data_IF_508641446686
#
_entry.id   IF_508641446686
#
_cell.length_a   1.000
_cell.length_b   1.000
_cell.length_c   1.000
_cell.angle_alpha   90.00
_cell.angle_beta   90.00
_cell.angle_gamma   90.00
#
_symmetry.space_group_name_H-M   'P 1'
#
loop_
_entity.id
_entity.type
_entity.pdbx_description
1 polymer ?
#
# COMPACT_ATOMS: atom_id res chain seq x y z
N UNK A 1 -6.16 -9.84 -22.84
CA UNK A 1 -5.84 -10.87 -23.47
C UNK A 1 -4.42 -11.76 -23.62
N UNK A 2 -4.14 -12.84 -23.03
CA UNK A 2 -2.82 -13.32 -23.60
C UNK A 2 -3.06 -14.42 -24.81
N UNK A 3 -2.12 -14.28 -25.57
CA UNK A 3 -1.72 -14.77 -27.19
C UNK A 3 -1.47 -16.22 -26.75
N UNK A 4 -2.55 -17.29 -27.73
CA UNK A 4 -1.67 -18.89 -27.56
C UNK A 4 -0.26 -19.18 -27.50
N UNK A 5 0.40 -18.13 -28.21
CA UNK A 5 1.73 -18.51 -28.21
C UNK A 5 2.44 -18.19 -27.04
N UNK A 6 2.01 -18.05 -26.04
CA UNK A 6 2.45 -17.62 -24.68
C UNK A 6 2.21 -18.99 -24.22
N UNK A 7 2.25 -20.00 -24.33
CA UNK A 7 1.20 -21.30 -23.68
C UNK A 7 3.10 -21.90 -23.82
N UNK A 8 3.54 -21.60 -25.06
CA UNK A 8 4.44 -22.60 -25.57
C UNK A 8 5.94 -22.09 -25.36
N UNK A 9 6.15 -20.78 -24.36
CA UNK A 9 7.20 -20.21 -23.47
C UNK A 9 7.34 -20.02 -22.21
N UNK A 10 8.57 -19.97 -21.31
CA UNK A 10 9.22 -19.74 -20.35
C UNK A 10 9.35 -18.83 -19.77
N UNK A 11 8.62 -18.55 -18.23
CA UNK A 11 8.33 -16.88 -17.68
C UNK A 11 9.20 -15.67 -17.99
N UNK A 12 10.74 -16.42 -18.20
CA UNK A 12 11.84 -15.49 -18.62
C UNK A 12 11.58 -15.09 -19.76
N UNK A 13 11.19 -15.42 -20.93
CA UNK A 13 10.69 -15.11 -22.28
C UNK A 13 9.35 -14.07 -22.50
N UNK A 14 8.70 -13.89 -21.34
CA UNK A 14 7.20 -12.82 -21.45
C UNK A 14 7.60 -11.84 -21.19
N UNK A 15 6.51 -10.58 -21.59
CA UNK A 15 7.04 -9.58 -20.81
C UNK A 15 6.29 -9.17 -19.59
N UNK A 16 6.66 -7.97 -18.54
CA UNK A 16 6.32 -8.23 -17.54
C UNK A 16 4.69 -8.11 -17.38
N UNK A 17 4.06 -7.40 -18.52
CA UNK A 17 2.76 -7.57 -18.32
C UNK A 17 1.80 -8.58 -18.37
N UNK A 18 2.76 -9.54 -20.10
CA UNK A 18 2.14 -10.53 -20.36
C UNK A 18 2.64 -11.54 -19.20
N UNK A 19 3.38 -11.10 -18.48
CA UNK A 19 3.59 -12.38 -16.94
C UNK A 19 2.49 -12.21 -16.13
N UNK A 20 1.99 -10.82 -15.54
CA UNK A 20 0.86 -10.38 -15.14
C UNK A 20 -0.25 -10.75 -15.68
N UNK A 21 -0.71 -11.19 -16.72
CA UNK A 21 -2.06 -11.31 -17.17
C UNK A 21 -1.96 -13.45 -16.86
N UNK A 22 -1.04 -13.52 -16.95
CA UNK A 22 -0.33 -15.12 -16.91
C UNK A 22 -1.37 -15.42 -15.18
N UNK A 23 -0.06 -14.67 -14.45
CA UNK A 23 -0.45 -14.80 -12.68
C UNK A 23 -2.23 -14.51 -12.80
N UNK A 24 -2.54 -13.40 -13.02
CA UNK A 24 -3.87 -13.28 -12.94
C UNK A 24 -4.99 -14.42 -13.33
N UNK A 25 -4.39 -15.20 -14.71
CA UNK A 25 -4.98 -16.23 -14.83
C UNK A 25 -4.77 -17.33 -14.63
N UNK A 26 -3.97 -17.61 -13.45
CA UNK A 26 -3.80 -18.60 -12.81
C UNK A 26 -4.44 -18.72 -11.95
N UNK A 27 -4.54 -17.14 -10.71
CA UNK A 27 -5.33 -16.85 -10.16
C UNK A 27 -7.09 -17.18 -9.66
N UNK A 28 -7.30 -16.77 -10.98
CA UNK A 28 -8.89 -17.15 -11.71
C UNK A 28 -9.02 -18.65 -11.68
N UNK A 29 -8.05 -19.52 -11.72
CA UNK A 29 -8.42 -21.26 -11.91
C UNK A 29 -8.70 -21.58 -10.02
N UNK A 30 -8.46 -20.65 -9.28
CA UNK A 30 -9.25 -20.82 -7.80
C UNK A 30 -10.33 -19.58 -7.78
N UNK A 31 -11.38 -20.60 -6.95
CA UNK A 31 -12.30 -19.77 -6.15
C UNK A 31 -12.01 -19.42 -5.02
N UNK A 32 -10.76 -18.47 -4.92
CA UNK A 32 -10.44 -17.73 -4.27
C UNK A 32 -11.35 -16.68 -3.10
N UNK A 33 -11.71 -15.93 -2.22
CA UNK A 33 -12.21 -15.56 -1.62
C UNK A 33 -11.69 -14.26 -1.00
N UNK A 34 -10.26 -14.53 -1.50
CA UNK A 34 -9.21 -13.51 -0.78
C UNK A 34 -8.11 -13.08 -1.75
N UNK A 35 -7.75 -12.68 -2.42
CA UNK A 35 -6.74 -12.13 -3.48
C UNK A 35 -5.82 -11.16 -2.35
N UNK A 36 -4.40 -11.80 -2.67
CA UNK A 36 -3.41 -10.58 -2.14
C UNK A 36 -2.72 -10.54 -3.32
N UNK A 37 -2.02 -9.15 -3.14
CA UNK A 37 -1.28 -8.74 -4.76
C UNK A 37 -0.32 -8.04 -4.10
N UNK A 38 1.06 -8.27 -4.36
CA UNK A 38 2.29 -7.54 -4.04
C UNK A 38 2.49 -6.50 -4.84
N UNK A 39 2.68 -5.56 -5.34
CA UNK A 39 3.32 -4.53 -5.88
C UNK A 39 2.77 -4.79 -7.58
N UNK A 40 1.27 -5.12 -7.38
CA UNK A 40 0.93 -5.49 -8.91
C UNK A 40 0.68 -4.53 -9.98
N UNK A 41 1.12 -3.35 -9.91
CA UNK A 41 0.62 -2.38 -10.82
C UNK A 41 2.32 -1.60 -11.33
N UNK A 42 3.12 -2.06 -10.58
CA UNK A 42 4.89 -1.83 -10.84
C UNK A 42 5.40 -1.91 -12.81
N UNK A 43 5.68 -0.94 -12.87
CA UNK A 43 5.67 -0.36 -14.01
C UNK A 43 4.73 -0.47 -15.07
N UNK A 44 3.85 -0.14 -14.62
CA UNK A 44 2.10 0.29 -15.43
C UNK A 44 2.28 1.90 -15.50
N UNK A 45 1.88 2.07 -16.62
CA UNK A 45 1.11 3.94 -16.85
C UNK A 45 -0.09 3.69 -16.09
N UNK A 46 -0.44 5.13 -16.00
CA UNK A 46 -2.37 5.13 -15.48
C UNK A 46 -3.19 4.21 -16.98
N UNK A 47 -2.63 4.29 -17.16
CA UNK A 47 -4.11 3.53 -18.22
C UNK A 47 -4.24 2.27 -18.13
N UNK A 48 -2.63 1.14 -17.84
CA UNK A 48 -2.64 -0.10 -17.61
C UNK A 48 -2.60 -0.43 -16.08
N UNK A 49 -3.01 0.50 -15.24
CA UNK A 49 -3.16 0.36 -14.10
C UNK A 49 -4.91 -0.19 -13.90
N UNK A 50 -5.32 1.28 -14.74
CA UNK A 50 -6.97 1.48 -14.57
C UNK A 50 -7.42 0.28 -15.20
N UNK A 51 -6.91 -0.52 -16.15
CA UNK A 51 -7.00 -2.03 -17.12
C UNK A 51 -6.55 -3.27 -16.06
N UNK A 52 -5.92 -2.95 -15.13
CA UNK A 52 -6.03 -4.05 -14.14
C UNK A 52 -6.99 -4.07 -13.59
N UNK A 53 -6.74 -3.03 -12.54
CA UNK A 53 -8.38 -2.98 -11.48
C UNK A 53 -9.48 -3.58 -12.26
N UNK A 54 -9.73 -3.14 -13.11
CA UNK A 54 -11.03 -3.60 -14.02
C UNK A 54 -10.93 -4.85 -14.07
N UNK A 55 -10.02 -5.54 -14.28
CA UNK A 55 -9.66 -6.94 -14.76
C UNK A 55 -9.95 -7.85 -13.35
N UNK A 56 -9.18 -7.20 -12.64
CA UNK A 56 -9.47 -8.13 -10.75
C UNK A 56 -10.52 -8.05 -10.66
N UNK A 57 -11.67 -6.95 -10.93
CA UNK A 57 -13.22 -6.77 -10.89
C UNK A 57 -14.24 -7.60 -11.30
N UNK A 58 -13.74 -7.96 -12.65
CA UNK A 58 -14.80 -8.57 -13.40
C UNK A 58 -14.17 -9.96 -13.56
N UNK A 59 -13.11 -10.42 -12.50
CA UNK A 59 -12.57 -12.03 -12.70
C UNK A 59 -12.93 -12.25 -11.12
N UNK A 60 -12.56 -11.43 -10.48
CA UNK A 60 -12.89 -12.17 -9.03
C UNK A 60 -13.71 -10.59 -7.73
N UNK A 61 -15.30 -10.50 -8.68
CA UNK A 61 -16.28 -9.49 -8.23
C UNK A 61 -16.45 -9.64 -6.78
N UNK A 62 -16.36 -11.07 -5.99
CA UNK A 62 -17.26 -11.25 -4.44
C UNK A 62 -15.87 -11.39 -3.85
N UNK A 63 -14.90 -11.15 -4.07
CA UNK A 63 -13.57 -11.65 -3.35
C UNK A 63 -13.04 -10.05 -3.04
N UNK A 64 -12.68 -10.31 -1.52
CA UNK A 64 -11.70 -9.40 -0.72
C UNK A 64 -10.27 -9.56 -1.68
N UNK A 65 -9.64 -8.01 -1.29
CA UNK A 65 -9.05 -7.61 -2.54
C UNK A 65 -7.74 -7.13 -1.08
N UNK A 66 -6.77 -7.54 -1.12
CA UNK A 66 -5.43 -7.21 -0.25
C UNK A 66 -4.34 -6.84 -1.20
N UNK A 67 -4.18 -5.53 -1.66
CA UNK A 67 -3.23 -4.79 -2.55
C UNK A 67 -2.10 -4.04 -1.50
N UNK A 68 -1.07 -4.45 -1.83
CA UNK A 68 0.45 -3.87 -0.93
C UNK A 68 0.79 -3.26 -2.31
N UNK A 69 1.70 -1.74 -1.73
CA UNK A 69 1.65 -1.23 -2.63
C UNK A 69 2.57 0.08 -1.93
N UNK A 70 3.43 0.29 -2.22
CA UNK A 70 3.91 2.19 -2.21
C UNK A 70 3.50 3.33 -2.68
N UNK A 71 3.10 2.67 -3.78
CA UNK A 71 1.50 3.75 -4.70
C UNK A 71 0.75 4.36 -4.27
N UNK A 72 0.81 5.84 -3.57
CA UNK A 72 -0.58 6.47 -2.93
C UNK A 72 -1.75 6.22 -3.77
N UNK A 73 -1.28 6.41 -5.11
CA UNK A 73 -2.79 6.56 -6.46
C UNK A 73 -3.51 5.05 -6.67
N UNK A 74 -2.44 4.22 -6.47
CA UNK A 74 -2.72 3.11 -6.16
C UNK A 74 -3.95 2.76 -4.81
N UNK A 75 -3.12 3.15 -3.42
CA UNK A 75 -4.20 3.23 -2.67
C UNK A 75 -5.23 3.90 -2.39
N UNK A 76 -5.59 4.86 -3.14
CA UNK A 76 -6.15 5.59 -3.63
C UNK A 76 -7.94 4.94 -4.37
N UNK A 77 -7.67 4.43 -5.14
CA UNK A 77 -8.40 3.23 -5.74
C UNK A 77 -9.42 2.59 -4.60
N UNK A 78 -9.23 1.95 -3.39
CA UNK A 78 -9.19 1.19 -2.43
C UNK A 78 -9.85 1.42 -1.51
N UNK A 79 -10.88 0.73 -0.74
CA UNK A 79 -12.03 1.26 0.34
C UNK A 79 -11.29 1.88 1.55
N UNK A 80 -10.87 0.58 1.58
CA UNK A 80 -9.57 1.17 3.16
C UNK A 80 -8.61 1.12 3.20
N UNK A 81 -7.25 1.80 3.67
CA UNK A 81 -5.90 1.90 3.66
C UNK A 81 -5.50 1.69 5.19
N UNK A 82 -4.36 0.46 5.23
CA UNK A 82 -3.48 0.61 6.31
C UNK A 82 -2.04 1.20 5.68
N UNK A 83 -1.72 1.86 6.68
CA UNK A 83 -0.49 2.51 6.78
C UNK A 83 0.50 1.66 7.90
N UNK A 84 1.86 0.81 6.80
CA UNK A 84 2.89 0.52 7.35
C UNK A 84 3.92 1.19 7.67
N UNK A 85 5.18 1.06 8.55
CA UNK A 85 6.60 1.68 8.56
C UNK A 85 6.94 0.51 9.83
N UNK A 86 8.25 0.63 9.21
CA UNK A 86 9.44 -0.78 10.09
C UNK A 86 8.13 -1.87 10.62
N UNK A 87 7.23 -2.26 9.61
CA UNK A 87 6.98 -3.77 9.93
C UNK A 87 5.81 -3.22 10.89
N UNK A 88 5.26 -2.08 11.30
CA UNK A 88 3.97 -2.06 12.50
C UNK A 88 2.95 -0.92 11.75
N UNK A 89 1.80 -1.20 12.27
CA UNK A 89 0.60 -0.11 11.57
C UNK A 89 0.40 0.60 12.66
N UNK A 90 0.67 1.60 11.28
CA UNK A 90 0.34 3.19 11.85
C UNK A 90 -0.75 3.63 12.10
N UNK A 91 -1.90 3.42 11.23
CA UNK A 91 -2.95 4.25 10.74
C UNK A 91 -3.86 3.22 9.48
N UNK A 92 -4.87 3.26 9.98
CA UNK A 92 -5.93 2.40 9.49
C UNK A 92 -6.94 3.31 8.81
N UNK A 93 -7.81 3.39 8.07
CA UNK A 93 -9.22 3.66 7.75
C UNK A 93 -9.40 3.78 6.12
N UNK A 94 -11.07 3.95 6.44
CA UNK A 94 -11.44 4.66 4.55
C UNK A 94 -10.73 5.27 4.09
N UNK A 95 -9.81 5.03 2.93
CA UNK A 95 -8.90 5.52 1.75
C UNK A 95 -9.52 7.46 1.71
N UNK A 96 -10.63 8.37 1.89
CA UNK A 96 -11.08 9.13 1.59
C UNK A 96 -10.50 9.75 3.34
N UNK A 97 -10.82 9.40 4.43
CA UNK A 97 -10.61 9.91 5.65
C UNK A 97 -8.48 9.55 6.32
N UNK A 98 -8.17 8.64 6.00
CA UNK A 98 -6.70 8.76 6.01
C UNK A 98 -5.98 9.65 4.89
N UNK A 99 -6.09 9.16 3.62
CA UNK A 99 -5.70 10.19 2.52
C UNK A 99 -5.95 12.09 3.01
N UNK A 100 -7.17 12.01 2.82
CA UNK A 100 -7.83 13.18 3.14
C UNK A 100 -7.35 14.16 4.44
N UNK A 101 -7.20 13.42 5.73
CA UNK A 101 -6.87 13.81 6.88
C UNK A 101 -6.37 13.21 7.68
N UNK A 102 -4.95 13.01 7.86
CA UNK A 102 -4.11 12.00 8.00
C UNK A 102 -3.77 12.15 9.73
N UNK A 103 -4.22 11.36 10.88
CA UNK A 103 -3.60 11.66 12.19
C UNK A 103 -1.76 11.24 12.02
N UNK A 104 -1.41 10.32 11.95
CA UNK A 104 0.29 9.85 12.17
C UNK A 104 0.97 10.81 10.99
N UNK A 105 1.95 11.57 12.14
CA UNK A 105 2.80 12.17 11.52
C UNK A 105 3.72 11.57 10.10
N UNK A 106 3.68 10.21 10.54
CA UNK A 106 4.24 9.53 8.94
C UNK A 106 3.42 9.33 8.20
N UNK A 107 1.98 9.36 8.00
CA UNK A 107 1.27 9.25 6.60
C UNK A 107 1.39 10.53 6.22
N UNK A 108 1.13 12.43 7.04
CA UNK A 108 1.21 13.03 6.73
C UNK A 108 2.46 13.49 6.11
N UNK A 109 4.17 13.03 6.74
CA UNK A 109 4.96 12.99 5.85
C UNK A 109 4.93 12.30 4.23
N UNK A 110 4.44 11.32 4.33
CA UNK A 110 4.20 10.19 3.30
C UNK A 110 3.50 10.33 1.83
N UNK A 111 2.28 11.67 2.14
CA UNK A 111 1.57 12.53 1.47
C UNK A 111 2.26 13.70 0.79
N UNK A 112 2.59 14.16 1.65
CA UNK A 112 4.05 15.43 1.34
C UNK A 112 4.73 14.78 0.62
N UNK A 113 5.59 13.85 0.69
CA UNK A 113 6.78 13.44 -0.02
C UNK A 113 6.26 13.00 -1.83
N UNK A 114 4.73 13.06 -1.83
CA UNK A 114 4.58 12.92 -3.31
C UNK A 114 5.27 13.74 -4.49
N UNK A 115 5.52 13.63 -5.89
CA UNK A 115 5.68 14.67 -6.66
C UNK A 115 5.24 15.62 -7.36
N UNK A 116 3.29 15.89 -6.76
CA UNK A 116 2.56 16.35 -7.40
C UNK A 116 2.77 17.63 -5.81
N UNK A 117 3.50 17.29 -4.72
CA UNK A 117 3.28 18.05 -3.18
C UNK A 117 4.82 18.66 -3.29
N UNK A 118 5.77 18.42 -4.37
CA UNK A 118 6.83 19.28 -4.25
C UNK A 118 8.26 18.48 -3.70
N UNK A 119 8.00 16.72 -3.65
CA UNK A 119 9.19 15.87 -3.17
C UNK A 119 9.92 16.75 -2.10
N UNK A 120 9.45 16.34 -0.59
CA UNK A 120 9.60 16.65 1.02
C UNK A 120 11.03 15.57 0.53
N UNK A 121 12.21 15.41 0.95
CA UNK A 121 13.00 14.64 0.90
C UNK A 121 12.22 13.92 2.53
N UNK A 122 12.41 12.61 1.84
CA UNK A 122 12.64 11.43 3.31
C UNK A 122 13.44 10.99 4.01
N UNK A 123 13.67 11.37 5.30
CA UNK A 123 14.99 11.12 6.34
C UNK A 123 14.91 9.50 6.24
N UNK A 124 16.38 8.97 6.15
CA UNK A 124 16.43 7.36 6.47
C UNK A 124 15.93 6.88 7.90
N UNK A 125 15.32 5.86 7.50
CA UNK A 125 14.87 4.43 8.71
C UNK A 125 15.93 4.17 9.60
N UNK A 126 15.49 4.36 10.96
CA UNK A 126 16.57 3.76 11.55
C UNK A 126 16.15 2.65 12.39
N UNK A 127 16.54 1.30 11.99
CA UNK A 127 16.41 0.06 12.77
C UNK A 127 16.37 -0.16 13.62
N UNK A 128 15.72 -0.95 14.73
CA UNK A 128 16.11 -1.62 16.28
C UNK A 128 15.35 -0.08 17.24
N UNK A 129 14.44 0.21 16.30
CA UNK A 129 13.97 1.00 17.31
C UNK A 129 12.79 0.14 18.18
N UNK A 130 12.44 0.20 19.75
CA UNK A 130 11.57 -0.25 20.22
C UNK A 130 10.38 0.29 20.26
N UNK A 131 10.01 1.56 20.06
CA UNK A 131 9.24 2.67 20.17
C UNK A 131 8.62 2.53 18.58
N UNK A 132 8.51 3.97 18.30
CA UNK A 132 8.00 4.19 16.89
C UNK A 132 8.99 4.21 15.76
N UNK A 133 8.57 4.08 14.35
CA UNK A 133 9.96 3.29 13.57
C UNK A 133 9.82 4.77 12.97
N UNK A 134 9.12 5.37 13.28
CA UNK A 134 9.30 7.22 12.75
C UNK A 134 9.91 8.08 13.59
N UNK A 135 9.98 7.38 14.74
CA UNK A 135 10.72 8.67 15.61
C UNK A 135 11.64 9.48 15.40
N UNK A 136 13.09 8.52 14.88
CA UNK A 136 13.69 9.84 13.87
C UNK A 136 13.74 11.23 13.03
N UNK A 137 12.42 10.71 12.46
CA UNK A 137 11.86 12.15 11.68
C UNK A 137 10.79 12.68 11.91
N UNK A 138 10.08 12.46 12.98
CA UNK A 138 8.58 12.79 13.71
C UNK A 138 9.31 14.12 14.05
N UNK A 139 8.51 15.30 13.82
CA UNK A 139 9.05 16.81 14.36
C UNK A 139 8.51 17.06 15.77
N UNK A 140 7.36 15.84 15.77
CA UNK A 140 6.49 16.01 17.22
C UNK A 140 7.16 15.03 18.79
N UNK A 141 8.34 14.06 17.92
CA UNK A 141 8.91 13.34 18.85
C UNK A 141 9.65 13.70 19.91
N UNK A 142 9.48 12.91 20.90
CA UNK A 142 10.26 12.82 22.23
C UNK A 142 10.74 11.40 22.64
N UNK A 143 11.30 11.69 24.03
CA UNK A 143 12.11 10.54 24.83
C UNK A 143 11.23 9.15 24.67
N UNK A 144 9.96 9.26 24.92
CA UNK A 144 8.71 8.34 24.82
C UNK A 144 8.95 7.75 23.61
N UNK A 145 8.27 8.52 22.37
CA UNK A 145 8.93 7.49 21.02
C UNK A 145 9.40 6.96 20.93
N UNK A 146 10.51 6.65 21.59
CA UNK A 146 12.82 6.27 21.02
C UNK A 146 11.96 4.76 21.99
N UNK A 147 11.49 4.88 23.23
CA UNK A 147 11.52 3.56 24.17
C UNK A 147 9.55 3.29 24.08
N UNK A 148 8.90 4.32 24.08
CA UNK A 148 7.34 4.14 24.59
C UNK A 148 6.84 3.16 23.80
N UNK A 149 5.88 2.36 24.58
CA UNK A 149 4.42 1.32 23.29
C UNK A 149 3.90 2.83 23.20
N UNK A 150 3.62 2.08 21.73
CA UNK A 150 2.62 3.41 21.01
C UNK A 150 1.48 2.95 21.24
N UNK A 151 0.23 4.16 21.62
CA UNK A 151 -1.02 4.04 22.06
C UNK A 151 -1.98 3.87 20.96
N UNK A 152 -2.98 3.59 20.70
CA UNK A 152 -4.26 3.25 19.96
C UNK A 152 -5.31 4.01 20.13
N UNK A 153 -5.04 4.94 19.11
CA UNK A 153 -6.39 6.09 19.08
C UNK A 153 -6.84 5.94 18.21
N UNK A 154 -8.34 7.32 18.08
CA UNK A 154 -9.36 6.81 16.79
C UNK A 154 -10.05 8.07 17.41
N UNK A 155 -10.74 8.36 16.13
CA UNK A 155 -11.98 9.91 16.23
C UNK A 155 -13.32 8.86 15.68
N UNK A 156 -13.30 7.21 15.65
CA UNK A 156 -14.50 6.84 15.10
C UNK A 156 -14.52 6.10 13.65
N UNK A 157 -13.51 7.20 12.80
CA UNK A 157 -13.53 6.92 11.09
C UNK A 157 -11.93 6.51 11.02
N UNK A 158 -11.27 6.86 11.45
CA UNK A 158 -9.59 6.05 11.38
C UNK A 158 -9.06 5.88 13.36
N UNK A 159 -7.93 4.90 13.01
CA UNK A 159 -7.41 4.59 13.90
C UNK A 159 -5.75 4.88 13.86
N UNK A 160 -5.26 4.81 14.46
CA UNK A 160 -3.77 5.47 14.32
C UNK A 160 -2.86 5.24 15.57
N UNK A 161 -1.73 4.22 16.24
CA UNK A 161 -1.03 4.13 16.84
C UNK A 161 0.38 5.15 17.22
N UNK A 162 0.22 5.81 17.73
CA UNK A 162 0.84 7.19 18.05
C UNK A 162 1.88 7.24 19.76
N UNK A 163 2.90 7.69 20.28
CA UNK A 163 2.88 7.87 21.54
C UNK A 163 2.13 9.39 22.28
N UNK A 164 1.52 9.75 21.16
CA UNK A 164 0.94 11.62 21.42
C UNK A 164 -0.63 11.09 20.81
N UNK A 165 -1.50 11.75 21.47
CA UNK A 165 -2.91 11.89 20.95
C UNK A 165 -3.13 12.72 20.04
#
# INVERSE_FOLDING_TARGET
DVPETVLDKYPFQLSGGMAQRVTIALAACSRARLLIADEPTNGLDEAGRAQFFALLDSIFPDAAKLIITHDISVAARCDRVLVLCGGRMLETGTVDAVLGTPHHPYTKALLAAQVANGMQPSPVLREGVSGCPFYARCSESDEACLNGAMQKHTDGKIEWWCCHA
#
